data_IF_128425312690
#
_entry.id   IF_128425312690
#
_cell.length_a   1.000
_cell.length_b   1.000
_cell.length_c   1.000
_cell.angle_alpha   90.00
_cell.angle_beta   90.00
_cell.angle_gamma   90.00
#
_symmetry.space_group_name_H-M   'P 1'
#
loop_
_entity.id
_entity.type
_entity.pdbx_description
1 polymer ?
#
# COMPACT_ATOMS: atom_id res chain seq x y z
N UNK A 1 -0.14 -8.57 3.21
CA UNK A 1 1.04 -8.82 3.38
C UNK A 1 1.70 -8.24 3.74
N UNK A 2 2.98 -8.56 5.01
CA UNK A 2 4.19 -7.60 5.29
C UNK A 2 5.12 -8.37 4.38
N UNK A 3 5.45 -7.91 2.55
CA UNK A 3 6.06 -8.46 2.03
C UNK A 3 8.16 -8.56 2.43
N UNK A 4 8.14 -8.08 3.55
CA UNK A 4 9.70 -7.52 4.13
C UNK A 4 9.67 -9.14 5.31
N UNK A 5 8.25 -9.21 5.76
CA UNK A 5 8.44 -10.35 6.44
C UNK A 5 8.93 -11.70 5.65
N UNK A 6 8.03 -11.61 4.34
CA UNK A 6 8.28 -12.52 3.91
C UNK A 6 9.89 -13.40 3.18
N UNK A 7 10.65 -12.27 3.47
CA UNK A 7 11.82 -12.38 2.78
C UNK A 7 13.16 -12.40 4.33
N UNK A 8 12.21 -12.49 5.16
CA UNK A 8 13.22 -12.73 6.70
C UNK A 8 13.67 -14.45 6.43
N UNK A 9 15.08 -14.80 7.46
CA UNK A 9 14.91 -16.08 7.09
C UNK A 9 14.79 -16.80 7.97
N UNK A 10 14.43 -17.94 8.05
CA UNK A 10 13.82 -19.07 8.48
C UNK A 10 14.95 -19.67 9.64
N UNK A 11 14.29 -20.14 10.96
CA UNK A 11 14.96 -21.03 11.93
C UNK A 11 16.20 -20.36 12.11
N UNK A 12 16.36 -19.14 12.26
CA UNK A 12 17.15 -18.19 13.03
C UNK A 12 16.09 -16.71 14.31
N UNK A 13 17.05 -17.02 15.45
CA UNK A 13 17.26 -16.00 16.13
C UNK A 13 17.16 -14.66 15.63
N UNK A 14 16.08 -13.89 15.47
CA UNK A 14 16.32 -12.19 14.77
C UNK A 14 16.36 -11.15 16.00
N UNK A 15 17.77 -10.30 16.45
CA UNK A 15 17.92 -9.83 16.92
C UNK A 15 17.57 -8.47 16.28
N UNK A 16 17.07 -7.09 16.98
CA UNK A 16 16.95 -6.00 16.21
C UNK A 16 18.28 -5.16 15.51
N UNK A 17 19.10 -5.75 15.56
CA UNK A 17 20.14 -5.66 14.84
C UNK A 17 20.60 -6.30 13.48
N UNK A 18 20.17 -7.28 13.40
CA UNK A 18 20.08 -8.19 12.30
C UNK A 18 18.85 -7.57 11.70
N UNK A 19 17.67 -7.33 12.33
CA UNK A 19 16.61 -6.83 11.41
C UNK A 19 16.44 -5.85 10.60
N UNK A 20 17.82 -4.42 11.14
CA UNK A 20 17.68 -3.44 10.53
C UNK A 20 18.93 -3.62 9.43
N UNK A 21 19.55 -4.56 9.53
CA UNK A 21 20.32 -4.88 8.62
C UNK A 21 19.69 -5.42 7.12
N UNK A 22 19.15 -6.57 7.73
CA UNK A 22 18.49 -7.48 6.58
C UNK A 22 17.18 -6.28 5.55
N UNK A 23 16.80 -5.12 6.73
CA UNK A 23 15.45 -4.34 6.04
C UNK A 23 16.67 -3.45 5.13
N UNK A 24 17.81 -2.66 5.52
CA UNK A 24 18.74 -2.03 4.89
C UNK A 24 18.93 -3.00 3.48
N UNK A 25 19.64 -4.43 3.31
CA UNK A 25 19.77 -5.03 2.49
C UNK A 25 18.43 -4.88 1.32
N UNK A 26 17.35 -5.40 1.67
CA UNK A 26 16.34 -5.02 1.08
C UNK A 26 15.71 -4.07 0.45
N UNK A 27 16.14 -2.90 0.99
CA UNK A 27 15.54 -1.58 0.45
C UNK A 27 15.21 -1.65 -1.08
N UNK A 28 15.91 -1.89 -1.96
CA UNK A 28 15.81 -1.82 -3.39
C UNK A 28 15.14 -2.71 -4.08
N UNK A 29 14.90 -4.18 -3.46
CA UNK A 29 14.36 -4.82 -3.54
C UNK A 29 12.63 -4.84 -3.14
N UNK A 30 12.15 -4.20 -1.96
CA UNK A 30 11.25 -3.37 -1.80
C UNK A 30 10.85 -2.49 -2.33
N UNK A 31 11.64 -1.63 -3.02
CA UNK A 31 11.22 -0.60 -3.91
C UNK A 31 10.61 -0.83 -5.33
N UNK A 32 11.60 -2.09 -5.86
CA UNK A 32 11.02 -2.21 -6.95
C UNK A 32 10.19 -3.47 -7.07
N UNK A 33 9.70 -4.24 -5.85
CA UNK A 33 8.77 -4.63 -5.63
C UNK A 33 7.46 -4.17 -5.46
N UNK A 34 7.25 -2.65 -4.71
CA UNK A 34 6.36 -1.72 -4.75
C UNK A 34 5.86 -1.53 -6.51
N UNK A 35 7.08 -0.88 -6.99
CA UNK A 35 7.02 -0.05 -8.24
C UNK A 35 5.87 -1.25 -9.34
N UNK A 36 6.44 -2.09 -9.42
CA UNK A 36 5.79 -3.37 -10.13
C UNK A 36 4.01 -3.55 -10.04
N UNK A 37 3.94 -3.98 -7.88
CA UNK A 37 2.67 -3.78 -7.41
C UNK A 37 2.15 -2.73 -8.09
N UNK A 38 2.48 -1.17 -7.84
CA UNK A 38 1.78 -0.07 -8.30
C UNK A 38 1.42 0.36 -9.44
N UNK A 39 2.38 -0.19 -10.40
CA UNK A 39 1.97 -0.53 -11.92
C UNK A 39 1.03 -1.21 -12.00
N UNK A 40 0.50 -2.19 -11.86
CA UNK A 40 -0.52 -2.86 -12.29
C UNK A 40 -2.13 -2.69 -11.71
N UNK A 41 -1.98 -1.41 -10.61
CA UNK A 41 -2.95 -0.73 -10.57
C UNK A 41 -3.77 0.34 -11.56
N UNK A 42 -4.94 0.34 -11.42
CA UNK A 42 -5.28 1.17 -12.05
C UNK A 42 -5.44 2.95 -11.51
N UNK A 43 -5.79 3.87 -11.99
CA UNK A 43 -5.66 4.91 -11.73
C UNK A 43 -6.80 4.96 -10.49
N UNK A 44 -7.92 4.51 -10.58
CA UNK A 44 -9.12 4.88 -9.50
C UNK A 44 -8.25 3.80 -8.05
N UNK A 45 -7.87 2.61 -8.68
CA UNK A 45 -6.97 1.79 -7.02
C UNK A 45 -6.09 2.58 -6.63
N UNK A 46 -4.85 3.41 -7.08
CA UNK A 46 -3.86 4.11 -6.86
C UNK A 46 -4.84 5.47 -6.16
N UNK A 47 -5.68 5.48 -6.43
CA UNK A 47 -6.67 6.85 -5.94
C UNK A 47 -6.91 6.30 -4.38
N UNK A 48 -7.95 5.21 -4.79
CA UNK A 48 -8.46 4.16 -3.26
C UNK A 48 -7.20 4.27 -2.41
N UNK A 49 -5.74 3.88 -2.64
CA UNK A 49 -5.11 3.90 -1.72
C UNK A 49 -4.49 4.74 -1.30
N UNK A 50 -4.37 6.03 -1.99
CA UNK A 50 -3.66 7.57 -1.91
C UNK A 50 -4.74 7.89 -0.95
N UNK A 51 -5.94 7.79 -0.80
CA UNK A 51 -7.27 8.28 -0.18
C UNK A 51 -7.27 7.39 1.38
N UNK A 52 -6.56 6.39 1.83
CA UNK A 52 -6.42 5.61 2.74
C UNK A 52 -4.93 5.99 3.26
N UNK A 53 -4.40 6.17 2.97
CA UNK A 53 -2.88 6.93 3.53
C UNK A 53 -3.45 8.10 4.85
N UNK A 54 -2.98 7.94 6.26
CA UNK A 54 -3.11 8.27 6.87
C UNK A 54 -4.16 7.67 8.41
N UNK A 55 -5.17 7.09 7.79
CA UNK A 55 -6.21 6.43 8.46
C UNK A 55 -7.33 5.59 8.02
N UNK A 56 -7.83 4.52 8.40
CA UNK A 56 -8.83 3.47 8.09
C UNK A 56 -9.99 4.30 7.92
N UNK A 57 -10.50 3.73 6.52
CA UNK A 57 -11.95 5.03 6.30
C UNK A 57 -13.47 3.90 5.27
N UNK A 58 -14.40 4.18 5.96
CA UNK A 58 -15.82 3.35 5.66
C UNK A 58 -15.59 3.62 3.51
N UNK A 59 -16.18 2.89 3.11
CA UNK A 59 -16.28 3.09 1.55
C UNK A 59 -16.76 4.11 0.90
N UNK A 60 -17.81 5.28 2.10
CA UNK A 60 -18.87 5.95 1.74
C UNK A 60 -18.08 7.21 1.87
N UNK A 61 -16.69 7.19 2.49
CA UNK A 61 -15.56 8.41 2.98
C UNK A 61 -14.58 8.14 1.77
N UNK A 62 -14.54 7.76 1.46
CA UNK A 62 -13.64 7.20 0.24
C UNK A 62 -13.93 7.62 -1.00
N UNK A 63 -15.08 7.14 -1.18
CA UNK A 63 -16.66 7.38 -2.23
C UNK A 63 -16.46 9.45 -2.39
N UNK A 64 -16.71 9.81 -1.38
CA UNK A 64 -16.58 11.43 -0.86
C UNK A 64 -15.67 12.15 -1.16
N UNK A 65 -14.06 11.57 -0.96
CA UNK A 65 -12.99 11.58 -1.20
C UNK A 65 -12.54 11.96 -3.07
N UNK A 66 -13.02 10.73 -3.24
CA UNK A 66 -12.87 10.62 -4.62
C UNK A 66 -13.88 11.94 -5.44
N UNK A 67 -14.86 12.40 -5.39
CA UNK A 67 -15.46 12.91 -5.73
C UNK A 67 -16.27 11.50 -7.17
N UNK A 68 -16.66 10.10 -6.09
CA UNK A 68 -17.51 9.55 -7.07
C UNK A 68 -18.70 8.14 -6.32
N UNK A 69 -19.48 7.93 -7.18
CA UNK A 69 -20.51 7.48 -6.35
C UNK A 69 -19.82 5.92 -5.77
N UNK A 70 -20.36 5.73 -4.16
CA UNK A 70 -19.70 4.76 -3.65
C UNK A 70 -19.94 3.43 -4.22
N UNK A 71 -21.09 2.94 -5.03
CA UNK A 71 -21.11 2.04 -6.18
C UNK A 71 -19.80 1.86 -7.39
N UNK A 72 -19.42 2.98 -7.55
CA UNK A 72 -18.21 2.27 -8.34
C UNK A 72 -17.20 2.42 -7.87
N UNK A 73 -17.08 2.21 -6.71
CA UNK A 73 -15.90 1.67 -5.77
C UNK A 73 -15.79 0.26 -5.39
N UNK A 74 -17.32 -0.39 -6.31
CA UNK A 74 -17.24 -2.11 -5.80
C UNK A 74 -15.90 -2.73 -6.32
N UNK A 75 -16.03 -2.94 -7.61
CA UNK A 75 -14.71 -3.54 -8.26
C UNK A 75 -13.55 -3.09 -8.25
N UNK A 76 -13.21 -1.71 -8.03
CA UNK A 76 -11.89 -1.36 -6.99
C UNK A 76 -11.57 -2.17 -6.02
N UNK A 77 -12.17 -1.76 -5.17
CA UNK A 77 -12.08 -2.15 -3.84
C UNK A 77 -11.84 -3.88 -3.50
N UNK A 78 -12.72 -4.46 -4.37
CA UNK A 78 -12.60 -5.83 -4.16
C UNK A 78 -11.01 -6.46 -4.81
N UNK A 79 -10.50 -5.70 -6.17
CA UNK A 79 -9.21 -5.62 -6.62
C UNK A 79 -8.46 -6.04 -5.36
N UNK A 80 -8.14 -4.09 -4.95
CA UNK A 80 -7.21 -4.32 -4.05
C UNK A 80 -7.51 -5.24 -2.88
N UNK A 81 -8.69 -5.69 -2.11
CA UNK A 81 -8.56 -7.04 -1.16
C UNK A 81 -7.84 -8.11 -1.56
N UNK A 82 -8.71 -8.37 -3.03
CA UNK A 82 -7.52 -9.91 -3.38
C UNK A 82 -6.43 -9.47 -3.74
N UNK A 83 -5.25 -8.89 -4.15
CA UNK A 83 -4.22 -7.93 -3.54
C UNK A 83 -3.40 -7.85 -2.57
N UNK A 84 -4.23 -8.10 -1.55
CA UNK A 84 -3.61 -8.05 -0.18
C UNK A 84 -3.24 -6.71 0.03
N UNK A 85 -3.70 -5.57 -0.86
CA UNK A 85 -3.29 -4.15 -0.58
C UNK A 85 -3.96 -3.27 0.65
N UNK A 86 -4.72 -3.85 0.22
CA UNK A 86 -6.02 -3.82 1.24
C UNK A 86 -6.42 -4.40 2.43
N UNK A 87 -7.15 -4.10 3.74
CA UNK A 87 -7.95 -4.87 4.56
C UNK A 87 -9.23 -4.65 4.24
N UNK A 88 -10.49 -5.20 4.80
CA UNK A 88 -11.63 -4.41 5.89
C UNK A 88 -11.96 -5.52 7.14
N UNK A 89 -11.46 -4.28 8.15
CA UNK A 89 -11.67 -4.27 9.10
C UNK A 89 -12.27 -3.55 9.92
N UNK A 90 -13.41 -4.00 11.12
CA UNK A 90 -14.42 -2.96 11.74
C UNK A 90 -14.99 -1.66 10.63
N UNK A 91 -15.71 -2.65 10.12
CA UNK A 91 -15.88 -1.71 9.02
C UNK A 91 -15.65 -0.80 8.34
N UNK A 92 -14.31 -0.53 8.54
CA UNK A 92 -13.31 0.31 6.99
C UNK A 92 -12.13 -0.72 6.79
N UNK A 93 -12.13 0.40 5.63
CA UNK A 93 -10.81 -0.47 4.42
C UNK A 93 -9.35 0.64 5.20
N UNK A 94 -8.39 0.08 5.08
CA UNK A 94 -7.17 0.46 5.77
C UNK A 94 -5.70 -0.60 5.25
N UNK A 95 -5.00 0.03 5.03
CA UNK A 95 -3.21 -0.47 3.92
C UNK A 95 -2.92 -1.64 4.91
N UNK A 96 -2.49 -2.18 4.18
CA UNK A 96 -2.08 -3.99 5.15
C UNK A 96 -0.60 -3.96 5.34
N UNK A 97 -0.26 -2.68 4.46
CA UNK A 97 1.52 -2.80 4.57
C UNK A 97 1.85 -1.41 5.18
N UNK A 98 2.40 -1.27 5.88
CA UNK A 98 2.89 0.04 6.97
C UNK A 98 4.15 0.03 5.68
N UNK A 99 4.95 -0.48 5.25
CA UNK A 99 6.14 -0.29 4.55
C UNK A 99 5.70 0.35 2.83
N UNK A 100 4.40 -0.31 2.41
CA UNK A 100 4.06 0.46 1.09
C UNK A 100 3.42 1.81 1.48
N UNK A 101 3.12 2.11 3.16
CA UNK A 101 2.31 3.45 3.15
C UNK A 101 3.24 4.48 3.26
N UNK A 102 4.84 4.08 3.86
CA UNK A 102 6.06 4.71 4.22
C UNK A 102 6.63 4.67 2.29
N UNK A 103 6.63 4.08 1.71
CA UNK A 103 7.07 4.45 0.14
C UNK A 103 6.39 5.43 -0.55
N UNK A 104 4.98 5.47 -0.32
CA UNK A 104 4.05 6.29 -1.15
C UNK A 104 4.22 7.63 -0.51
N UNK A 105 4.87 7.99 0.76
CA UNK A 105 4.61 9.07 1.19
C UNK A 105 5.90 9.80 0.94
N UNK A 106 7.08 8.89 1.77
CA UNK A 106 8.33 9.53 0.68
C UNK A 106 8.74 9.17 -0.55
N UNK A 107 7.67 9.04 -1.41
CA UNK A 107 7.65 9.38 -2.80
C UNK A 107 7.15 10.61 -3.18
N UNK A 108 5.93 11.36 -2.30
CA UNK A 108 5.74 12.07 -2.44
C UNK A 108 6.77 13.66 -1.94
N UNK A 109 6.67 13.17 -0.59
CA UNK A 109 7.45 14.20 -0.23
C UNK A 109 8.55 14.78 -1.02
N UNK A 110 9.66 13.41 -1.87
CA UNK A 110 10.65 13.97 -3.06
C UNK A 110 10.09 14.54 -4.03
N UNK A 111 8.99 14.05 -4.39
CA UNK A 111 8.52 14.59 -5.99
C UNK A 111 7.53 15.79 -6.12
N UNK A 112 6.47 15.86 -5.02
CA UNK A 112 6.04 17.20 -4.67
C UNK A 112 4.51 16.01 -5.35
N UNK A 113 4.45 15.00 -5.58
CA UNK A 113 3.23 13.98 -6.50
C UNK A 113 3.46 12.50 -5.89
N UNK A 114 2.35 11.99 -5.95
CA UNK A 114 2.01 10.46 -5.97
C UNK A 114 2.41 9.89 -7.02
N UNK A 115 3.12 8.87 -7.10
CA UNK A 115 3.65 8.27 -8.85
C UNK A 115 2.28 7.87 -9.20
N UNK A 116 1.76 8.67 -9.69
CA UNK A 116 0.25 8.02 -10.52
C UNK A 116 0.97 7.25 -12.02
N UNK A 117 0.22 6.36 -12.50
CA UNK A 117 0.15 6.18 -14.05
C UNK A 117 0.14 7.21 -14.86
N UNK A 118 0.71 7.77 -15.85
CA UNK A 118 0.93 8.35 -17.06
C UNK A 118 -0.69 7.40 -17.30
N UNK A 119 -1.39 8.73 -17.72
CA UNK A 119 -2.60 8.36 -18.62
C UNK A 119 -2.27 8.27 -20.28
#
# INVERSE_FOLDING_TARGET
>A
INIFAKILPENITLTENNIIELFKDSIDYLAVHFIFMWSKLTFQEQKIIISLLGNPKRRIEIANTLEVTSGSLNRPLNRLLDFDLIEYVNDKYQITDPILTYWLQNSHEKNGIYPFRSI
#
